data_IF_994469125930
#
_entry.id   IF_994469125930
#
_cell.length_a   1.000
_cell.length_b   1.000
_cell.length_c   1.000
_cell.angle_alpha   90.00
_cell.angle_beta   90.00
_cell.angle_gamma   90.00
#
_symmetry.space_group_name_H-M   'P 1'
#
loop_
_entity.id
_entity.type
_entity.pdbx_description
1 polymer ?
#
# COMPACT_ATOMS: atom_id res chain seq x y z
N UNK A 1 -0.32 15.84 11.26
CA UNK A 1 -1.92 16.86 10.38
C UNK A 1 -1.38 17.88 9.60
N UNK A 2 -0.94 18.33 8.98
CA UNK A 2 -0.72 19.13 8.09
C UNK A 2 0.08 18.20 6.62
N UNK A 3 1.35 17.74 7.02
CA UNK A 3 1.89 16.83 6.20
C UNK A 3 1.18 15.90 5.51
N UNK A 4 0.18 15.08 6.52
CA UNK A 4 -0.88 14.12 5.93
C UNK A 4 -1.76 14.71 5.24
N UNK A 5 -2.15 15.58 5.43
CA UNK A 5 -3.50 16.49 4.06
C UNK A 5 -2.44 16.70 3.10
N UNK A 6 -0.84 17.38 2.72
CA UNK A 6 -0.68 17.69 2.12
C UNK A 6 -0.13 16.20 1.00
N UNK A 7 -0.05 14.70 1.49
CA UNK A 7 0.13 13.79 0.68
C UNK A 7 -1.19 13.57 0.02
N UNK A 8 -2.13 13.74 0.99
CA UNK A 8 -3.76 13.41 0.38
C UNK A 8 -4.25 14.48 -0.70
N UNK A 9 -4.31 15.46 -0.73
CA UNK A 9 -3.76 16.13 -1.95
C UNK A 9 -3.62 16.29 -3.21
N UNK A 10 -1.73 15.81 -3.16
CA UNK A 10 -0.93 15.36 -3.72
C UNK A 10 -1.56 14.10 -4.62
N UNK A 11 -1.47 12.83 -3.33
CA UNK A 11 -2.50 11.71 -3.89
C UNK A 11 -3.47 11.95 -5.18
N UNK A 12 -4.19 12.74 -4.77
CA UNK A 12 -5.86 13.06 -5.12
C UNK A 12 -5.66 14.23 -7.33
N UNK A 13 -4.35 14.81 -6.77
CA UNK A 13 -4.52 15.57 -7.86
C UNK A 13 -3.41 14.68 -8.44
N UNK A 14 -2.91 13.78 -8.65
CA UNK A 14 -1.96 12.55 -9.45
C UNK A 14 -2.67 11.67 -9.81
N UNK A 15 -3.85 11.36 -9.17
CA UNK A 15 -4.81 10.57 -9.48
C UNK A 15 -5.65 11.08 -10.67
N UNK A 16 -5.93 12.77 -10.46
CA UNK A 16 -6.30 12.98 -11.19
C UNK A 16 -8.22 13.39 -11.16
N UNK A 17 -7.94 13.54 -9.73
CA UNK A 17 -9.38 13.36 -9.37
C UNK A 17 -9.45 15.61 -8.81
N UNK A 18 -8.44 15.89 -8.29
CA UNK A 18 -8.34 17.31 -8.32
C UNK A 18 -7.32 17.83 -9.60
N UNK A 19 -8.03 19.50 -9.36
CA UNK A 19 -6.69 20.24 -10.06
C UNK A 19 -6.02 21.03 -9.84
N UNK A 20 -5.07 21.60 -10.33
CA UNK A 20 -3.78 22.77 -9.66
C UNK A 20 -5.20 23.39 -8.87
N UNK A 21 -6.14 24.15 -8.75
CA UNK A 21 -6.95 24.62 -7.91
C UNK A 21 -7.45 23.91 -6.92
N UNK A 22 -7.44 22.95 -7.07
CA UNK A 22 -8.10 21.62 -6.12
C UNK A 22 -9.64 21.50 -6.23
N UNK A 23 -10.27 22.08 -7.08
CA UNK A 23 -11.77 21.47 -7.59
C UNK A 23 -11.59 19.94 -8.03
N UNK A 24 -12.61 19.48 -7.29
CA UNK A 24 -13.08 17.98 -8.19
C UNK A 24 -13.19 17.50 -9.16
N UNK A 25 -12.68 16.72 -9.99
CA UNK A 25 -12.70 16.26 -11.70
C UNK A 25 -13.53 14.96 -11.48
N UNK A 26 -14.04 14.80 -12.92
CA UNK A 26 -14.38 13.87 -13.61
C UNK A 26 -15.13 12.35 -12.55
N UNK A 27 -14.25 11.71 -12.51
CA UNK A 27 -14.84 10.73 -11.49
C UNK A 27 -14.57 10.27 -9.86
N UNK A 28 -13.67 12.29 -9.42
CA UNK A 28 -14.20 12.55 -8.19
C UNK A 28 -15.48 12.31 -7.61
N UNK A 29 -16.73 12.59 -8.45
CA UNK A 29 -17.82 12.39 -7.01
C UNK A 29 -18.12 10.68 -7.24
N UNK A 30 -17.48 9.89 -8.26
CA UNK A 30 -17.50 8.78 -7.58
C UNK A 30 -16.88 8.04 -6.21
N UNK A 31 -15.69 8.35 -6.53
CA UNK A 31 -14.90 8.44 -4.57
C UNK A 31 -15.85 8.79 -3.66
N UNK A 32 -15.93 9.88 -3.74
CA UNK A 32 -16.81 10.70 -2.49
C UNK A 32 -17.96 9.83 -2.38
N UNK A 33 -18.55 9.18 -3.31
CA UNK A 33 -19.98 8.75 -3.43
C UNK A 33 -19.61 6.81 -2.37
N UNK A 34 -18.33 6.61 -2.37
CA UNK A 34 -17.76 4.86 -2.35
C UNK A 34 -16.69 5.06 -1.08
N UNK A 35 -16.67 6.70 -0.52
CA UNK A 35 -15.79 6.85 0.47
C UNK A 35 -15.52 5.65 1.81
N UNK A 36 -16.52 5.13 2.16
CA UNK A 36 -16.79 3.95 3.05
C UNK A 36 -16.00 2.43 2.49
N UNK A 37 -15.59 2.70 1.01
CA UNK A 37 -14.86 1.61 0.85
C UNK A 37 -13.39 2.08 0.60
N UNK A 38 -13.08 2.80 0.97
CA UNK A 38 -11.25 3.10 1.31
C UNK A 38 -10.21 2.05 1.85
N UNK A 39 -9.46 1.24 0.98
CA UNK A 39 -8.99 2.14 -0.29
C UNK A 39 -9.10 1.55 -1.50
N UNK A 40 -10.34 0.63 -1.89
CA UNK A 40 -10.39 0.10 -2.83
C UNK A 40 -11.17 1.23 -4.13
N UNK A 41 -12.01 1.76 -3.81
CA UNK A 41 -12.71 3.32 -4.48
C UNK A 41 -11.73 4.01 -5.47
N UNK A 42 -10.17 3.76 -4.59
CA UNK A 42 -9.50 4.89 -4.94
C UNK A 42 -8.67 4.07 -6.27
N UNK A 43 -8.22 2.49 -5.92
CA UNK A 43 -7.80 1.29 -6.53
C UNK A 43 -8.94 1.25 -8.18
N UNK A 44 -10.39 1.64 -7.68
CA UNK A 44 -11.26 1.35 -8.40
C UNK A 44 -11.40 2.81 -9.61
N UNK A 45 -11.25 3.62 -9.52
CA UNK A 45 -10.95 4.60 -10.28
C UNK A 45 -9.88 4.49 -10.99
N UNK A 46 -8.34 4.25 -10.36
CA UNK A 46 -7.13 4.12 -11.42
C UNK A 46 -7.44 3.13 -12.03
N UNK A 47 -8.26 2.14 -12.14
CA UNK A 47 -8.46 1.04 -12.91
C UNK A 47 -9.68 1.31 -13.98
N UNK A 48 -10.62 2.23 -13.96
CA UNK A 48 -11.21 3.18 -14.89
C UNK A 48 -10.43 3.99 -15.94
N UNK A 49 -9.49 4.51 -15.46
CA UNK A 49 -8.65 5.73 -15.80
C UNK A 49 -7.52 5.00 -16.60
N UNK A 50 -6.70 3.57 -16.27
CA UNK A 50 -6.13 2.78 -16.96
C UNK A 50 -6.76 2.28 -18.41
N UNK A 51 -8.47 2.05 -18.12
CA UNK A 51 -8.95 1.56 -19.32
C UNK A 51 -9.02 0.08 -19.13
N UNK A 52 -8.13 -0.60 -18.20
CA UNK A 52 -7.94 -2.19 -17.87
C UNK A 52 -9.30 -2.60 -17.75
N UNK A 53 -10.54 -1.59 -16.95
CA UNK A 53 -11.60 -2.76 -16.97
C UNK A 53 -12.49 -2.51 -18.23
N UNK A 54 -12.31 -1.35 -19.53
CA UNK A 54 -13.04 -1.54 -20.29
C UNK A 54 -12.87 -2.35 -21.66
N UNK A 55 -11.25 -2.68 -21.06
CA UNK A 55 -10.36 -4.09 -22.07
C UNK A 55 -11.00 -5.56 -21.07
N UNK A 56 -11.03 -5.50 -19.99
CA UNK A 56 -11.75 -6.23 -19.55
C UNK A 56 -13.49 -6.60 -20.17
N UNK A 57 -14.09 -5.57 -20.36
CA UNK A 57 -15.47 -5.70 -20.45
C UNK A 57 -15.87 -5.69 -22.13
N UNK A 58 -14.26 -6.55 -22.33
CA UNK A 58 -14.79 -5.93 -24.41
C UNK A 58 -15.96 -6.74 -24.81
N UNK A 59 -17.18 -6.64 -25.59
CA UNK A 59 -18.09 -6.97 -25.81
C UNK A 59 -17.67 -8.37 -26.61
N UNK A 60 -18.08 -9.57 -27.22
CA UNK A 60 -18.00 -10.51 -28.18
C UNK A 60 -18.65 -9.55 -29.28
N UNK A 61 -18.47 -10.83 -30.44
CA UNK A 61 -18.55 -10.30 -31.74
C UNK A 61 -20.41 -10.03 -31.79
N UNK A 62 -21.25 -10.27 -31.41
CA UNK A 62 -22.38 -10.37 -31.22
C UNK A 62 -22.74 -8.91 -30.17
N UNK A 63 -21.58 -8.43 -29.82
CA UNK A 63 -22.17 -7.46 -28.89
C UNK A 63 -22.60 -7.66 -27.54
N UNK A 64 -22.47 -9.19 -27.00
CA UNK A 64 -23.09 -9.48 -26.02
C UNK A 64 -21.66 -9.50 -24.55
N UNK A 65 -21.98 -9.24 -24.00
CA UNK A 65 -20.86 -10.08 -22.31
C UNK A 65 -20.99 -11.50 -22.03
N UNK A 66 -19.39 -11.54 -22.13
CA UNK A 66 -19.77 -13.20 -21.80
C UNK A 66 -19.81 -13.30 -20.34
N UNK A 67 -20.58 -14.87 -19.81
CA UNK A 67 -20.76 -14.60 -18.73
C UNK A 67 -18.98 -14.89 -17.91
N UNK A 68 -18.07 -15.82 -18.37
CA UNK A 68 -16.89 -15.18 -18.33
C UNK A 68 -16.24 -14.39 -17.80
N UNK A 69 -16.70 -13.33 -18.84
CA UNK A 69 -16.00 -11.35 -18.49
C UNK A 69 -16.88 -11.45 -17.64
N UNK A 70 -18.49 -11.26 -16.96
CA UNK A 70 -19.00 -10.77 -15.69
C UNK A 70 -18.18 -11.47 -14.26
N UNK A 71 -18.33 -12.86 -14.76
CA UNK A 71 -17.32 -13.21 -13.31
C UNK A 71 -16.13 -12.90 -13.10
N UNK A 72 -15.31 -12.52 -13.99
CA UNK A 72 -14.12 -11.68 -14.32
C UNK A 72 -13.91 -10.35 -13.66
N UNK A 73 -15.59 -9.15 -14.15
CA UNK A 73 -15.82 -8.22 -13.30
C UNK A 73 -16.12 -8.47 -11.85
N UNK A 74 -16.99 -9.31 -11.57
CA UNK A 74 -17.01 -9.63 -10.35
C UNK A 74 -16.29 -9.98 -9.27
N UNK A 75 -15.19 -10.67 -10.05
CA UNK A 75 -14.15 -11.11 -9.14
C UNK A 75 -13.19 -9.59 -8.77
N UNK A 76 -12.72 -9.06 -9.74
CA UNK A 76 -12.32 -7.39 -9.03
C UNK A 76 -13.10 -6.80 -9.29
N UNK A 77 -14.27 -6.81 -8.92
CA UNK A 77 -15.10 -6.27 -7.51
C UNK A 77 -14.66 -6.81 -6.31
N UNK A 78 -14.92 -7.90 -6.15
CA UNK A 78 -14.72 -9.07 -4.91
C UNK A 78 -13.51 -8.67 -4.11
N UNK A 79 -12.13 -8.42 -5.07
CA UNK A 79 -11.07 -8.04 -4.47
C UNK A 79 -10.87 -6.56 -4.00
N UNK A 80 -11.53 -5.53 -4.56
CA UNK A 80 -12.32 -4.04 -3.80
C UNK A 80 -12.84 -3.78 -2.80
N UNK A 81 -14.09 -4.33 -2.73
CA UNK A 81 -14.92 -4.18 -2.47
C UNK A 81 -15.50 -4.95 -1.03
N UNK A 82 -14.97 -6.06 -1.32
CA UNK A 82 -15.14 -7.29 -0.56
C UNK A 82 -14.04 -7.97 -0.09
N UNK A 83 -12.83 -7.38 0.17
CA UNK A 83 -11.56 -8.39 0.52
C UNK A 83 -12.01 -8.68 2.11
N UNK A 84 -12.24 -10.20 2.37
CA UNK A 84 -12.43 -10.51 4.05
C UNK A 84 -11.61 -11.99 3.57
N UNK A 85 -10.39 -11.32 4.44
CA UNK A 85 -9.05 -12.27 4.73
C UNK A 85 -9.37 -13.80 5.04
N UNK A 86 -9.16 -14.79 4.44
CA UNK A 86 -9.34 -15.80 4.49
C UNK A 86 -8.23 -16.35 5.87
N UNK A 87 -8.36 -16.95 7.06
CA UNK A 87 -7.93 -17.24 7.88
C UNK A 87 -7.37 -18.82 7.59
N UNK A 88 -6.04 -18.45 7.99
CA UNK A 88 -5.37 -19.88 7.60
C UNK A 88 -5.74 -21.15 8.06
N UNK A 89 -6.18 -21.46 8.84
CA UNK A 89 -7.27 -22.94 9.34
C UNK A 89 -8.45 -22.92 8.01
N UNK A 90 -8.92 -22.45 7.46
CA UNK A 90 -9.83 -22.45 6.74
C UNK A 90 -9.04 -23.15 5.25
N UNK A 91 -7.70 -22.71 5.18
CA UNK A 91 -7.36 -23.54 3.76
C UNK A 91 -6.91 -24.89 3.49
N UNK A 92 -6.98 -25.41 4.85
CA UNK A 92 -6.68 -26.83 4.96
C UNK A 92 -8.47 -28.20 4.82
N UNK A 93 -9.20 -27.14 4.47
CA UNK A 93 -10.66 -27.33 4.35
C UNK A 93 -11.00 -28.03 2.97
N UNK A 94 -11.85 -29.16 2.67
CA UNK A 94 -12.21 -29.31 1.18
C UNK A 94 -13.46 -28.87 1.39
N UNK A 95 -14.07 -27.99 0.62
CA UNK A 95 -15.43 -27.60 0.35
C UNK A 95 -15.65 -28.25 -0.64
N UNK A 96 -16.90 -28.70 -0.79
CA UNK A 96 -17.43 -29.75 -2.19
C UNK A 96 -18.46 -28.74 -2.94
N UNK A 97 -18.82 -27.99 -2.29
CA UNK A 97 -20.13 -27.18 -3.14
C UNK A 97 -19.84 -25.75 -3.11
N UNK A 98 -18.75 -25.12 -2.45
CA UNK A 98 -18.43 -23.11 -2.31
C UNK A 98 -17.26 -23.29 -2.93
N UNK A 99 -16.85 -22.43 -3.61
CA UNK A 99 -15.30 -21.32 -3.61
C UNK A 99 -14.93 -20.69 -2.78
N UNK A 100 -14.53 -21.40 -1.47
CA UNK A 100 -14.12 -20.33 -0.14
C UNK A 100 -13.14 -19.65 -0.91
N UNK A 101 -11.97 -20.05 -1.50
CA UNK A 101 -10.77 -19.22 -1.26
C UNK A 101 -11.19 -18.34 -2.88
N UNK A 102 -11.20 -16.95 -2.88
CA UNK A 102 -11.01 -16.37 -4.06
C UNK A 102 -10.24 -16.29 -5.29
N UNK A 103 -10.17 -16.96 -6.54
CA UNK A 103 -9.59 -16.86 -7.64
C UNK A 103 -8.69 -15.81 -7.83
N UNK A 104 -7.39 -15.98 -8.60
CA UNK A 104 -6.48 -15.21 -8.50
C UNK A 104 -6.95 -14.30 -9.91
N UNK A 105 -6.40 -12.77 -9.43
CA UNK A 105 -6.72 -11.41 -10.06
C UNK A 105 -6.51 -11.83 -11.52
N UNK A 106 -7.03 -11.68 -12.79
CA UNK A 106 -6.72 -11.26 -14.18
C UNK A 106 -5.20 -11.01 -14.25
N UNK A 107 -4.16 -10.98 -15.03
CA UNK A 107 -2.67 -10.63 -14.90
C UNK A 107 -2.49 -9.32 -15.18
N UNK A 108 -3.49 -8.49 -16.22
CA UNK A 108 -3.68 -7.31 -16.44
C UNK A 108 -4.08 -6.59 -15.71
N UNK A 109 -5.28 -6.94 -14.77
CA UNK A 109 -5.36 -5.88 -13.32
C UNK A 109 -4.94 -6.10 -12.52
N UNK A 110 -3.94 -7.11 -12.38
CA UNK A 110 -3.12 -7.26 -11.24
C UNK A 110 -1.87 -6.05 -11.68
N UNK A 111 -1.12 -6.25 -13.14
CA UNK A 111 -0.55 -5.59 -12.85
C UNK A 111 -0.69 -4.11 -12.60
N UNK A 112 -1.88 -3.62 -13.02
CA UNK A 112 -2.38 -2.27 -12.58
C UNK A 112 -2.78 -1.87 -11.51
N UNK A 113 -3.14 -2.79 -10.67
CA UNK A 113 -2.99 -2.34 -9.38
C UNK A 113 -1.73 -2.46 -8.34
N UNK A 114 -0.63 -3.39 -8.98
CA UNK A 114 0.93 -2.88 -8.73
C UNK A 114 1.15 -1.96 -9.09
N UNK A 115 0.75 -1.38 -10.49
CA UNK A 115 1.53 0.02 -10.17
C UNK A 115 0.87 1.06 -9.65
N UNK A 116 -0.57 0.81 -9.40
CA UNK A 116 -1.21 2.12 -8.51
C UNK A 116 -0.61 1.81 -7.32
N UNK A 117 -0.53 0.62 -6.33
CA UNK A 117 0.10 0.11 -5.21
C UNK A 117 1.91 1.29 -5.14
N UNK A 118 2.77 0.79 -6.20
CA UNK A 118 3.77 1.76 -6.80
C UNK A 118 3.70 3.07 -6.39
N UNK A 119 2.58 3.54 -7.50
CA UNK A 119 2.52 5.17 -7.37
C UNK A 119 2.05 5.66 -5.82
N UNK A 120 1.84 5.12 -5.48
CA UNK A 120 1.01 5.46 -4.24
C UNK A 120 2.29 5.53 -2.92
N UNK A 121 3.37 4.52 -3.14
CA UNK A 121 4.43 4.59 -2.06
C UNK A 121 5.07 5.00 -2.74
N UNK A 122 5.53 5.49 -3.79
CA UNK A 122 6.81 6.30 -4.53
C UNK A 122 6.02 8.26 -3.45
N UNK A 123 4.36 8.34 -3.83
CA UNK A 123 4.12 9.96 -3.38
C UNK A 123 4.28 9.30 -1.86
N UNK A 124 4.03 8.18 -0.93
CA UNK A 124 4.25 8.60 0.54
C UNK A 124 6.06 8.64 0.69
N UNK A 125 6.83 7.76 -0.02
CA UNK A 125 8.18 8.39 0.23
C UNK A 125 8.97 9.19 0.19
N UNK A 126 7.98 10.27 -0.85
CA UNK A 126 8.17 11.88 -0.75
C UNK A 126 7.69 12.34 0.04
N UNK A 127 6.29 12.55 0.31
CA UNK A 127 5.45 12.69 1.94
C UNK A 127 6.65 12.75 2.71
N UNK A 128 7.43 11.63 3.07
CA UNK A 128 8.00 11.26 4.83
C UNK A 128 9.63 12.03 4.02
N UNK A 129 10.00 12.34 2.72
CA UNK A 129 11.32 13.02 2.82
C UNK A 129 10.87 14.73 3.14
N UNK A 130 9.32 14.86 2.64
CA UNK A 130 9.30 16.35 3.01
C UNK A 130 9.37 16.99 4.50
N UNK A 131 8.19 15.22 5.37
CA UNK A 131 7.83 15.94 7.02
C UNK A 131 9.46 15.70 7.63
N UNK A 132 10.68 14.60 6.92
CA UNK A 132 11.83 14.52 7.71
C UNK A 132 12.72 16.09 7.39
N UNK A 133 12.41 16.60 6.39
CA UNK A 133 13.29 18.19 5.87
C UNK A 133 12.66 19.16 6.79
N UNK A 134 11.22 19.01 7.28
CA UNK A 134 10.61 19.91 7.62
C UNK A 134 10.44 20.03 9.10
N UNK A 135 10.92 18.94 9.74
CA UNK A 135 11.23 18.36 11.06
C UNK A 135 12.68 18.55 11.44
N UNK A 136 13.93 18.33 10.30
CA UNK A 136 15.36 18.06 10.43
C UNK A 136 15.95 18.98 11.57
N UNK A 137 15.66 20.27 11.68
CA UNK A 137 16.10 21.23 12.62
C UNK A 137 15.83 20.82 14.28
N UNK A 138 14.37 20.11 14.09
CA UNK A 138 13.78 19.88 15.52
C UNK A 138 14.52 18.63 15.69
N UNK A 139 14.81 17.62 14.85
CA UNK A 139 14.73 16.14 15.08
C UNK A 139 16.19 15.72 16.10
N UNK A 140 17.00 16.62 15.84
CA UNK A 140 18.41 16.27 16.48
C UNK A 140 18.75 14.70 16.39
N UNK A 141 19.50 14.34 17.31
CA UNK A 141 20.49 13.40 16.89
C UNK A 141 19.83 11.74 17.08
N UNK A 142 20.16 11.12 16.46
CA UNK A 142 19.80 9.64 16.28
C UNK A 142 20.11 8.39 17.37
N UNK A 143 19.84 8.95 18.56
CA UNK A 143 20.96 8.57 19.42
C UNK A 143 20.04 8.04 20.76
N UNK A 144 18.59 7.93 20.63
CA UNK A 144 17.62 7.34 21.91
C UNK A 144 17.31 6.60 20.68
N UNK A 145 17.23 4.68 21.41
CA UNK A 145 16.38 3.47 21.13
C UNK A 145 14.46 3.91 21.30
N UNK A 146 13.67 3.63 20.49
CA UNK A 146 12.80 4.16 20.03
C UNK A 146 11.90 3.21 21.63
N UNK A 147 12.11 1.82 21.76
CA UNK A 147 11.01 1.46 22.62
C UNK A 147 11.59 1.57 24.04
N UNK A 148 12.99 1.44 24.18
CA UNK A 148 13.69 1.37 25.72
C UNK A 148 14.21 2.45 26.17
N UNK A 149 13.64 3.65 25.26
CA UNK A 149 14.23 5.33 25.34
C UNK A 149 15.68 4.98 26.04
N UNK A 150 16.39 4.09 25.80
CA UNK A 150 18.09 3.92 26.32
C UNK A 150 18.86 5.01 25.31
N UNK A 151 19.66 5.70 25.62
CA UNK A 151 20.84 7.08 24.66
C UNK A 151 21.57 6.25 24.65
N UNK A 152 22.28 5.84 23.29
CA UNK A 152 23.58 5.61 22.87
C UNK A 152 24.36 7.17 22.41
N UNK A 153 25.56 7.06 23.39
CA UNK A 153 26.11 8.13 23.51
C UNK A 153 27.63 7.33 23.30
N UNK A 154 28.34 7.92 22.00
CA UNK A 154 29.90 7.53 22.24
C UNK A 154 30.63 8.06 23.25
N UNK A 155 31.28 7.21 23.71
CA UNK A 155 32.57 7.68 24.54
C UNK A 155 33.28 8.76 24.44
N UNK A 156 33.89 9.03 23.27
CA UNK A 156 34.09 9.75 22.58
C UNK A 156 34.31 10.34 21.23
N UNK A 157 34.31 11.81 21.00
CA UNK A 157 33.58 12.13 19.76
C UNK A 157 34.59 11.05 18.64
N UNK A 158 34.31 11.11 17.68
CA UNK A 158 34.78 10.10 16.53
C UNK A 158 34.92 11.44 15.81
N UNK A 159 35.97 12.15 15.10
CA UNK A 159 36.64 12.81 14.20
C UNK A 159 37.48 12.08 13.39
N UNK A 160 36.88 11.85 12.21
CA UNK A 160 37.06 11.11 10.85
C UNK A 160 38.29 12.19 10.35
N UNK A 161 39.76 11.59 10.16
CA UNK A 161 41.25 12.35 9.61
C UNK A 161 40.74 12.47 8.31
N UNK A 162 40.25 13.55 8.11
CA UNK A 162 39.73 14.07 6.45
C UNK A 162 41.30 14.46 5.64
N UNK A 163 42.57 14.58 6.25
CA UNK A 163 43.82 14.76 5.65
C UNK A 163 44.72 13.45 5.84
N UNK A 164 45.32 13.30 4.59
CA UNK A 164 46.32 11.68 4.05
C UNK A 164 45.39 10.96 3.32
N UNK A 165 46.67 9.62 3.03
CA UNK A 165 46.13 8.91 2.34
C UNK A 165 44.72 7.94 2.78
N UNK A 166 44.36 7.72 1.64
CA UNK A 166 42.88 6.62 1.66
C UNK A 166 42.60 5.78 2.64
N UNK A 167 42.05 6.09 4.12
CA UNK A 167 42.13 5.01 5.30
C UNK A 167 40.58 4.57 5.33
N UNK A 168 40.56 3.58 5.98
CA UNK A 168 39.55 3.00 5.90
C UNK A 168 38.11 3.95 6.89
N UNK A 169 38.74 4.22 8.20
CA UNK A 169 37.51 5.53 8.31
C UNK A 169 37.08 6.28 7.43
N UNK A 170 37.95 6.74 6.95
CA UNK A 170 38.00 7.71 5.55
C UNK A 170 36.60 7.03 4.57
N UNK A 171 36.85 6.36 3.90
CA UNK A 171 36.30 5.47 3.06
C UNK A 171 34.76 4.90 3.68
N UNK A 172 34.83 4.78 5.10
CA UNK A 172 33.32 4.41 5.13
C UNK A 172 32.56 6.06 5.79
N UNK A 173 32.89 6.70 5.91
CA UNK A 173 32.43 8.04 6.11
C UNK A 173 32.11 9.07 4.32
N UNK A 174 32.89 8.75 3.55
CA UNK A 174 32.36 9.38 2.25
C UNK A 174 31.89 8.43 1.48
N UNK A 175 31.08 6.92 2.02
CA UNK A 175 30.54 5.87 1.57
C UNK A 175 29.39 5.91 2.72
N UNK A 176 29.09 6.87 3.30
CA UNK A 176 28.28 6.81 4.43
C UNK A 176 26.83 7.78 3.46
N UNK A 177 25.98 7.06 3.64
CA UNK A 177 24.22 8.01 2.82
C UNK A 177 23.98 8.21 4.14
N UNK A 178 23.56 9.55 3.44
CA UNK A 178 22.59 10.52 4.67
C UNK A 178 21.30 9.89 5.07
N UNK A 179 21.04 10.02 6.62
CA UNK A 179 20.33 9.11 7.32
C UNK A 179 19.68 10.37 7.73
N UNK A 180 18.36 11.15 7.20
CA UNK A 180 17.84 12.34 7.70
C UNK A 180 15.88 11.79 8.11
N UNK A 181 15.82 10.42 6.83
CA UNK A 181 14.70 9.45 7.82
C UNK A 181 14.86 8.74 8.57
N UNK A 182 15.93 7.48 7.50
CA UNK A 182 16.48 6.15 8.29
C UNK A 182 16.57 6.34 9.35
N UNK A 183 16.33 5.28 10.50
CA UNK A 183 17.26 5.44 11.80
C UNK A 183 18.74 4.98 11.70
N UNK A 184 19.56 5.53 12.38
CA UNK A 184 20.91 5.69 12.46
C UNK A 184 20.98 3.96 13.23
N UNK A 185 20.21 3.21 14.08
CA UNK A 185 20.12 2.03 14.05
C UNK A 185 19.29 0.84 13.15
N UNK A 186 18.57 1.63 12.21
CA UNK A 186 18.07 0.51 10.85
C UNK A 186 19.23 0.45 9.98
N UNK A 187 19.91 1.87 10.09
CA UNK A 187 20.96 1.73 8.84
C UNK A 187 21.56 1.07 9.26
N UNK A 188 22.28 0.42 10.41
CA UNK A 188 23.64 -0.28 10.93
C UNK A 188 22.90 -2.09 10.24
N UNK A 189 21.80 -2.21 9.79
CA UNK A 189 21.67 -3.38 8.88
C UNK A 189 21.29 -3.68 7.25
N UNK A 190 21.87 -2.23 6.91
CA UNK A 190 21.59 -2.02 5.60
C UNK A 190 20.85 -1.27 4.82
N UNK A 191 19.82 -0.31 5.91
CA UNK A 191 19.07 0.27 5.22
C UNK A 191 19.51 1.35 5.29
N UNK A 192 18.71 2.51 4.01
CA UNK A 192 18.96 3.79 3.92
C UNK A 192 17.55 4.70 3.61
N UNK A 193 18.07 6.14 3.31
CA UNK A 193 16.73 6.84 3.07
C UNK A 193 16.10 6.38 1.78
N UNK A 194 16.35 5.46 0.89
CA UNK A 194 15.94 4.57 -0.42
C UNK A 194 14.82 3.93 -0.14
N UNK A 195 13.87 3.74 -0.63
CA UNK A 195 12.88 2.77 -0.34
C UNK A 195 12.44 2.22 0.82
N UNK A 196 12.08 3.72 1.42
CA UNK A 196 11.71 3.66 3.03
C UNK A 196 10.19 2.93 3.18
N UNK A 197 9.20 2.92 2.41
CA UNK A 197 7.98 1.83 2.17
C UNK A 197 8.10 0.45 1.75
N UNK A 198 8.32 -0.63 2.64
CA UNK A 198 8.04 -2.07 2.32
C UNK A 198 6.97 -2.61 2.44
N UNK A 199 6.70 -3.13 1.71
CA UNK A 199 4.86 -4.18 2.55
C UNK A 199 5.42 -5.25 3.60
N UNK A 200 7.02 -5.59 3.22
CA UNK A 200 6.82 -6.11 4.88
C UNK A 200 7.25 -5.69 6.12
N UNK A 201 7.86 -4.43 6.05
CA UNK A 201 8.57 -3.45 6.82
C UNK A 201 8.14 -2.42 6.99
N UNK A 202 6.75 -1.96 7.46
CA UNK A 202 5.83 -1.26 7.08
C UNK A 202 6.90 -0.04 8.18
N UNK A 203 7.45 0.43 9.27
CA UNK A 203 7.87 0.85 10.36
C UNK A 203 8.86 1.07 10.92
N UNK A 204 9.71 -0.39 10.59
CA UNK A 204 10.78 -1.07 11.70
C UNK A 204 12.00 0.37 11.28
N UNK A 205 12.36 1.03 9.97
CA UNK A 205 13.68 1.38 9.66
C UNK A 205 13.36 2.95 9.86
N UNK A 206 12.21 3.79 10.10
CA UNK A 206 12.34 5.37 10.42
C UNK A 206 12.14 5.66 11.35
N UNK A 207 13.07 7.09 11.46
CA UNK A 207 13.33 7.02 13.10
C UNK A 207 12.02 7.82 13.53
N UNK A 208 12.01 7.43 15.17
CA UNK A 208 10.48 7.04 15.79
C UNK A 208 10.14 9.03 15.88
N UNK A 209 10.91 9.68 15.90
CA UNK A 209 10.09 11.34 15.98
C UNK A 209 9.60 11.67 14.10
N UNK A 210 9.46 10.75 13.01
CA UNK A 210 8.95 11.17 11.61
C UNK A 210 7.98 10.00 11.66
N UNK A 211 7.38 9.61 12.90
CA UNK A 211 6.49 7.97 12.47
C UNK A 211 4.99 8.74 12.54
N UNK A 212 4.55 7.98 10.88
CA UNK A 212 3.28 8.32 10.70
C UNK A 212 2.66 7.21 10.65
N UNK A 213 0.84 6.93 10.72
CA UNK A 213 0.67 5.83 10.57
C UNK A 213 0.39 5.07 9.55
N UNK A 214 0.76 3.76 9.17
CA UNK A 214 1.29 3.81 8.00
C UNK A 214 -0.10 2.77 7.53
N UNK A 215 -1.25 2.36 8.62
CA UNK A 215 -2.85 2.16 8.37
C UNK A 215 -3.31 3.23 7.20
N UNK A 216 -2.98 4.45 6.92
CA UNK A 216 -3.87 5.49 6.54
C UNK A 216 -3.09 5.51 4.82
N UNK A 217 -2.19 5.15 4.34
CA UNK A 217 -1.58 4.86 3.00
C UNK A 217 -2.48 3.52 2.62
N UNK A 218 -3.18 4.36 0.65
CA UNK A 218 -4.48 3.45 0.71
C UNK A 218 -3.57 2.50 -0.66
N UNK A 219 -3.33 1.41 0.25
CA UNK A 219 -2.62 0.18 -1.16
C UNK A 219 -3.69 -0.69 -0.66
N UNK A 220 -3.64 -1.68 -1.77
CA UNK A 220 -4.57 -2.43 -1.62
C UNK A 220 -3.70 -3.97 -1.99
N UNK A 221 -4.08 -5.01 -1.15
CA UNK A 221 -2.80 -5.75 -0.81
C UNK A 221 -3.26 -7.16 -1.45
N UNK A 222 -2.57 -7.46 -2.54
CA UNK A 222 -2.73 -8.68 -3.68
C UNK A 222 -2.14 -9.85 -2.84
N UNK A 223 -1.17 -9.62 -2.32
CA UNK A 223 -0.27 -11.05 -1.72
C UNK A 223 -1.12 -11.89 -0.57
N UNK A 224 -2.42 -11.38 -0.26
CA UNK A 224 -3.41 -12.01 1.04
C UNK A 224 -4.02 -12.97 -0.06
N UNK A 225 -4.66 -14.06 0.89
CA UNK A 225 -5.93 -15.06 0.37
C UNK A 225 -7.25 -14.34 0.69
N UNK A 226 -7.74 -14.52 -0.33
CA UNK A 226 -9.40 -13.41 0.34
C UNK A 226 -10.58 -14.72 0.67
N UNK A 227 -11.40 -14.53 1.15
CA UNK A 227 -12.79 -15.44 0.94
C UNK A 227 -13.20 -14.61 -0.02
N UNK A 228 -13.72 -16.10 -0.76
CA UNK A 228 -14.52 -15.50 -2.13
C UNK A 228 -16.26 -15.48 -2.37
N UNK A 229 -16.43 -15.21 -0.74
CA UNK A 229 -18.27 -15.13 -0.53
C UNK A 229 -18.93 -14.68 -1.39
N UNK A 230 -18.67 -13.33 -2.04
CA UNK A 230 -19.17 -12.18 -3.22
C UNK A 230 -19.05 -13.24 -4.21
N UNK A 231 -18.20 -13.71 -4.91
CA UNK A 231 -17.99 -13.79 -6.54
C UNK A 231 -18.70 -15.90 -6.23
N UNK A 232 -18.87 -16.22 -4.70
CA UNK A 232 -19.38 -17.65 -5.03
C UNK A 232 -20.52 -17.31 -4.97
N UNK A 233 -21.39 -16.51 -4.13
CA UNK A 233 -22.92 -16.05 -4.39
C UNK A 233 -23.10 -15.72 -5.43
N UNK A 234 -22.56 -14.91 -6.62
CA UNK A 234 -23.19 -14.36 -7.78
C UNK A 234 -23.31 -15.87 -8.89
N UNK A 235 -22.08 -16.30 -8.44
CA UNK A 235 -21.76 -17.95 -9.25
C UNK A 235 -23.02 -18.83 -9.05
N UNK A 236 -23.31 -19.20 -7.75
CA UNK A 236 -24.28 -20.39 -7.52
C UNK A 236 -25.98 -19.62 -6.53
N UNK A 237 -25.41 -18.61 -6.16
CA UNK A 237 -26.81 -18.18 -5.85
C UNK A 237 -27.55 -18.64 -4.23
N UNK A 238 -26.38 -19.56 -3.52
CA UNK A 238 -26.55 -20.37 -2.77
C UNK A 238 -26.36 -19.87 -1.04
N UNK A 239 -27.34 -19.64 0.00
CA UNK A 239 -26.81 -19.01 1.19
C UNK A 239 -26.42 -19.68 2.22
N UNK A 240 -27.00 -20.79 1.77
CA UNK A 240 -26.43 -21.91 3.41
C UNK A 240 -24.98 -22.22 2.88
N UNK A 241 -24.52 -22.42 1.41
CA UNK A 241 -23.27 -22.39 1.32
C UNK A 241 -22.56 -21.21 1.96
N UNK A 242 -22.98 -19.61 2.09
CA UNK A 242 -21.94 -19.19 2.20
C UNK A 242 -22.15 -19.17 3.77
N UNK A 243 -23.27 -18.88 4.66
CA UNK A 243 -22.95 -19.16 5.94
C UNK A 243 -21.99 -20.49 6.64
N UNK A 244 -21.80 -21.55 5.87
CA UNK A 244 -21.45 -22.71 6.54
C UNK A 244 -20.35 -22.73 5.93
N UNK A 245 -19.31 -22.43 4.85
CA UNK A 245 -18.48 -22.51 4.40
C UNK A 245 -17.34 -21.55 4.46
N UNK A 246 -18.40 -20.43 3.86
CA UNK A 246 -17.56 -19.05 4.20
C UNK A 246 -17.48 -18.35 4.69
N UNK A 247 -18.62 -18.98 6.58
CA UNK A 247 -18.11 -18.49 7.70
C UNK A 247 -18.49 -17.10 7.98
N UNK A 248 -19.87 -16.53 7.38
CA UNK A 248 -20.25 -15.28 7.77
C UNK A 248 -21.57 -15.71 8.41
N UNK A 249 -21.38 -14.58 9.09
CA UNK A 249 -23.11 -14.85 10.21
C UNK A 249 -24.08 -14.30 9.42
N UNK A 250 -25.13 -14.68 9.65
CA UNK A 250 -26.28 -13.87 9.30
C UNK A 250 -26.78 -12.85 9.86
N UNK A 251 -27.06 -11.59 9.13
CA UNK A 251 -27.15 -10.27 9.69
C UNK A 251 -28.38 -10.18 9.08
#
# INVERSE_FOLDING_TARGET
MKHFFAFSIQLLMLQGLLDDEGKPQHLAGIITHLHYHEPGNLAFVYLLRSGALRELCTPEKDGTISKATQMNLVLVLSYLFAPLVLHRRAHNVKYNNSKVVLPPLPPKIKKVLEMYNEEVMCIYDIYFKCVAEGIANNLGEDVTLPMSGVRIMPREAFVASTEGPMSLERHLVEGCEPKVICSAFAALSGHSDRGLYSHYNMISNIRHQVFTDVKVVPIVELNKTYNGYAWDFYNHGIVAAIMNDNGLKQG
#
